data_IF_682924006698
#
_entry.id   IF_682924006698
#
_cell.length_a   1.000
_cell.length_b   1.000
_cell.length_c   1.000
_cell.angle_alpha   90.00
_cell.angle_beta   90.00
_cell.angle_gamma   90.00
#
_symmetry.space_group_name_H-M   'P 1'
#
loop_
_entity.id
_entity.type
_entity.pdbx_description
1 polymer ?
#
# COMPACT_ATOMS: atom_id res chain seq x y z
N UNK A 1 -5.40 13.87 12.60
CA UNK A 1 -3.61 13.22 12.60
C UNK A 1 -3.51 11.91 11.45
N UNK A 2 -2.66 11.91 10.73
CA UNK A 2 -2.28 10.70 9.77
C UNK A 2 -1.87 9.77 10.50
N UNK A 3 -2.28 8.37 10.34
CA UNK A 3 -1.57 7.49 11.48
C UNK A 3 -0.38 6.98 10.92
N UNK A 4 0.38 7.04 12.21
CA UNK A 4 2.25 6.80 11.73
C UNK A 4 2.26 5.54 10.77
N UNK A 5 1.71 4.90 11.19
CA UNK A 5 2.32 3.75 9.91
C UNK A 5 2.03 4.28 8.49
N UNK A 6 1.59 5.42 8.36
CA UNK A 6 1.78 5.41 6.81
C UNK A 6 2.87 6.58 6.08
N UNK A 7 3.38 6.55 7.28
CA UNK A 7 4.64 7.57 7.25
C UNK A 7 6.19 6.60 7.50
N UNK A 8 6.08 5.53 7.47
CA UNK A 8 6.83 4.70 8.29
C UNK A 8 7.37 4.21 6.52
N UNK A 9 8.52 3.97 6.81
CA UNK A 9 9.66 3.57 5.44
C UNK A 9 9.00 1.92 5.27
N UNK A 10 8.90 1.73 3.88
CA UNK A 10 8.60 0.14 3.08
C UNK A 10 9.87 -1.03 4.20
N UNK A 11 11.02 -0.18 4.47
CA UNK A 11 12.08 -1.19 4.65
C UNK A 11 11.86 -1.96 6.12
N UNK A 12 11.34 -1.36 7.20
CA UNK A 12 11.48 -1.83 8.56
C UNK A 12 9.34 -1.81 8.90
N UNK A 13 8.81 -1.86 7.80
CA UNK A 13 7.39 -2.78 7.05
C UNK A 13 6.97 -4.07 7.12
N UNK A 14 6.39 -4.99 7.86
CA UNK A 14 6.27 -6.39 7.90
C UNK A 14 5.46 -6.82 6.32
N UNK A 15 5.77 -6.27 5.62
CA UNK A 15 5.21 -6.74 3.70
C UNK A 15 5.57 -7.97 3.58
N UNK A 16 5.02 -8.64 2.45
CA UNK A 16 5.66 -9.73 1.71
C UNK A 16 6.86 -9.18 0.90
N UNK A 17 7.37 -10.73 0.50
CA UNK A 17 8.27 -10.02 -0.39
C UNK A 17 7.92 -9.23 -1.86
N UNK A 18 6.33 -9.82 -2.26
CA UNK A 18 6.10 -9.34 -3.72
C UNK A 18 5.78 -7.99 -3.80
N UNK A 19 4.65 -7.72 -2.32
CA UNK A 19 4.52 -6.48 -2.50
C UNK A 19 5.35 -5.11 -1.74
N UNK A 20 6.45 -5.71 -1.25
CA UNK A 20 7.89 -5.10 -0.63
C UNK A 20 8.57 -4.37 -2.33
N UNK A 21 8.81 -5.73 -3.31
CA UNK A 21 9.60 -5.71 -4.67
C UNK A 21 8.54 -4.59 -5.52
N UNK A 22 7.40 -4.54 -5.74
CA UNK A 22 6.87 -4.06 -5.95
C UNK A 22 6.38 -2.20 -5.70
N UNK A 23 6.88 -1.92 -4.74
CA UNK A 23 6.82 -0.60 -3.62
C UNK A 23 8.25 -0.15 -4.25
N UNK A 24 9.16 -0.92 -3.89
CA UNK A 24 10.84 -0.68 -3.93
C UNK A 24 10.88 -0.30 -5.83
N UNK A 25 10.06 -1.18 -6.52
CA UNK A 25 10.08 -0.77 -8.49
C UNK A 25 9.98 0.26 -8.59
N UNK A 26 8.66 0.28 -8.28
CA UNK A 26 7.99 2.08 -8.25
C UNK A 26 8.42 3.02 -7.80
N UNK A 27 9.55 2.65 -6.71
CA UNK A 27 9.65 4.12 -5.42
C UNK A 27 9.11 4.20 -4.71
N UNK A 28 8.00 3.39 -3.99
CA UNK A 28 7.30 4.13 -3.12
C UNK A 28 8.05 3.77 -1.94
N UNK A 29 8.24 4.79 -0.95
CA UNK A 29 9.06 4.49 0.16
C UNK A 29 7.83 4.40 1.30
N UNK A 30 7.29 4.77 1.27
CA UNK A 30 5.98 4.57 2.31
C UNK A 30 4.21 4.08 1.90
N UNK A 31 3.64 3.77 2.82
CA UNK A 31 2.45 3.36 2.21
C UNK A 31 1.39 4.50 2.20
N UNK A 32 1.82 6.09 2.73
CA UNK A 32 1.21 7.20 2.18
C UNK A 32 1.17 7.54 1.08
N UNK A 33 2.41 7.12 0.08
CA UNK A 33 2.73 6.66 -1.51
C UNK A 33 1.50 6.24 -2.20
N UNK A 34 1.27 4.89 -1.50
CA UNK A 34 0.51 4.30 -2.34
C UNK A 34 -1.13 4.58 -2.11
N UNK A 35 -1.72 5.14 -1.21
CA UNK A 35 -2.62 5.55 -0.74
C UNK A 35 -3.30 6.93 -1.92
N UNK A 36 -2.27 7.73 -2.86
CA UNK A 36 -2.55 8.48 -3.70
C UNK A 36 -2.96 7.94 -4.96
N UNK A 37 -3.49 6.13 -5.18
CA UNK A 37 -3.87 5.69 -6.35
C UNK A 37 -4.86 5.29 -5.71
N UNK A 38 -5.97 4.66 -6.27
CA UNK A 38 -7.15 4.05 -6.46
C UNK A 38 -7.08 2.51 -6.81
N UNK A 39 -8.03 1.70 -5.68
CA UNK A 39 -7.61 0.39 -6.25
C UNK A 39 -8.03 0.12 -7.31
N UNK A 40 -8.21 0.61 -8.20
CA UNK A 40 -8.31 0.64 -10.29
C UNK A 40 -6.96 0.65 -10.30
N UNK A 41 -6.42 2.26 -10.44
CA UNK A 41 -5.23 2.11 -10.90
C UNK A 41 -4.07 1.60 -10.58
N UNK A 42 -3.90 1.47 -9.42
CA UNK A 42 -2.79 0.12 -8.71
C UNK A 42 -3.26 -1.12 -9.44
N UNK A 43 -4.39 -1.49 -9.61
CA UNK A 43 -4.56 -3.01 -10.39
C UNK A 43 -4.11 -2.98 -11.97
N UNK A 44 -4.24 -1.71 -12.93
CA UNK A 44 -3.95 -1.13 -14.01
C UNK A 44 -2.14 -1.18 -14.08
N UNK A 45 -1.87 -1.24 -12.83
CA UNK A 45 -0.21 -0.93 -12.59
C UNK A 45 0.78 -2.52 -13.06
N UNK A 46 1.32 -2.28 -14.07
CA UNK A 46 2.42 -3.85 -14.54
C UNK A 46 3.03 -4.24 -13.05
N UNK A 47 2.33 -5.50 -12.86
CA UNK A 47 3.38 -6.06 -12.05
C UNK A 47 2.64 -6.03 -10.45
N UNK A 48 1.35 -5.14 -10.32
CA UNK A 48 1.07 -5.17 -9.09
C UNK A 48 -0.88 -6.80 -9.22
N UNK A 49 -0.61 -7.43 -8.31
CA UNK A 49 -1.45 -8.03 -8.09
C UNK A 49 -2.83 -8.25 -7.18
N UNK A 50 -4.14 -8.46 -7.55
CA UNK A 50 -4.98 -8.75 -6.57
C UNK A 50 -4.76 -9.02 -5.26
N UNK A 51 -3.79 -9.96 -5.10
CA UNK A 51 -3.04 -10.24 -3.63
C UNK A 51 -2.44 -9.40 -3.15
N UNK A 52 -1.38 -8.34 -3.77
CA UNK A 52 -0.74 -7.99 -3.21
C UNK A 52 -1.85 -6.50 -2.65
N UNK A 53 -3.19 -6.05 -3.69
CA UNK A 53 -4.21 -4.99 -3.05
C UNK A 53 -4.59 -5.85 -1.39
N UNK A 54 -5.10 -6.71 -1.34
CA UNK A 54 -5.73 -7.61 -0.12
C UNK A 54 -4.45 -7.54 0.83
N UNK A 55 -3.52 -7.84 0.77
CA UNK A 55 -2.48 -7.30 1.92
C UNK A 55 -2.30 -6.28 2.44
N UNK A 56 -2.19 -5.07 1.35
CA UNK A 56 -2.22 -3.62 1.34
C UNK A 56 -3.27 -3.19 2.26
N UNK A 57 -4.90 -3.40 1.72
CA UNK A 57 -6.11 -3.26 2.30
C UNK A 57 -5.52 -3.89 3.70
N UNK A 58 -5.50 -4.76 4.06
CA UNK A 58 -5.40 -5.73 5.10
C UNK A 58 -4.81 -4.80 6.13
N UNK A 59 -3.26 -4.44 5.58
CA UNK A 59 -2.51 -3.46 6.48
C UNK A 59 -2.92 -2.33 6.97
N UNK A 60 -4.18 -1.82 6.38
CA UNK A 60 -4.77 -0.25 6.43
C UNK A 60 -6.37 -0.70 7.55
N UNK A 61 -6.42 -1.93 7.21
CA UNK A 61 -7.62 -2.16 8.12
C UNK A 61 -7.29 -2.30 9.83
N UNK A 62 -5.76 -3.34 9.80
CA UNK A 62 -5.01 -3.37 11.15
C UNK A 62 -4.77 -2.23 11.76
N UNK A 63 -4.60 -0.86 10.80
CA UNK A 63 -4.46 -0.10 11.91
C UNK A 63 -5.02 1.77 11.52
N UNK A 64 -6.53 0.81 11.39
CA UNK A 64 -7.72 1.78 11.57
C UNK A 64 -7.67 2.78 10.60
N UNK A 65 -7.08 2.28 9.46
CA UNK A 65 -6.91 3.39 8.07
C UNK A 65 -7.02 2.95 6.93
N UNK A 66 -8.26 2.28 6.90
CA UNK A 66 -9.11 1.62 5.51
C UNK A 66 -9.50 2.64 5.00
N UNK A 67 -10.23 3.97 5.68
CA UNK A 67 -10.97 4.55 5.59
C UNK A 67 -10.28 5.67 4.45
N UNK A 68 -8.99 5.86 4.51
CA UNK A 68 -8.43 6.98 4.03
C UNK A 68 -8.12 6.48 2.42
N UNK A 69 -8.09 4.94 2.16
CA UNK A 69 -8.32 4.18 0.56
C UNK A 69 -9.36 4.68 -0.10
N UNK A 70 -9.37 5.00 -1.17
CA UNK A 70 -10.26 5.66 -2.30
C UNK A 70 -10.24 4.88 -3.39
N UNK A 71 -11.82 4.32 -2.76
CA UNK A 71 -12.27 2.70 -3.66
C UNK A 71 -13.27 4.01 -4.90
N UNK A 72 -12.68 5.18 -5.45
CA UNK A 72 -13.70 5.52 -6.14
C UNK A 72 -13.93 5.09 -7.57
#
# INVERSE_FOLDING_TARGET
MPPKILKVSIEVLELSEELRAFMVKNGFQTLEMILHYSGKELLEMEGFSYRMLKEFLGILHRHDCLNLFKDN
#
